data_IF_416807359620
#
_entry.id   IF_416807359620
#
_cell.length_a   1.000
_cell.length_b   1.000
_cell.length_c   1.000
_cell.angle_alpha   90.00
_cell.angle_beta   90.00
_cell.angle_gamma   90.00
#
_symmetry.space_group_name_H-M   'P 1'
#
loop_
_entity.id
_entity.type
_entity.pdbx_description
1 polymer ?
#
# COMPACT_ATOMS: atom_id res chain seq x y z
N UNK A 1 13.38 11.83 10.76
CA UNK A 1 12.05 11.10 9.90
C UNK A 1 12.73 10.59 8.58
N UNK A 2 13.38 8.87 9.06
CA UNK A 2 13.87 8.23 7.78
C UNK A 2 13.13 7.27 7.57
N UNK A 3 12.07 6.49 8.56
CA UNK A 3 11.19 5.57 8.13
C UNK A 3 10.07 5.84 7.08
N UNK A 4 9.86 7.04 6.79
CA UNK A 4 8.44 7.39 6.19
C UNK A 4 8.52 7.18 4.47
N UNK A 5 9.99 7.85 3.96
CA UNK A 5 10.76 7.40 2.97
C UNK A 5 10.59 6.38 1.99
N UNK A 6 10.96 5.32 2.85
CA UNK A 6 10.77 3.78 2.05
C UNK A 6 9.20 3.47 1.45
N UNK A 7 8.60 3.82 2.40
CA UNK A 7 7.02 2.93 2.11
C UNK A 7 6.11 4.03 1.12
N UNK A 8 6.68 5.49 0.86
CA UNK A 8 6.05 6.36 0.18
C UNK A 8 6.82 5.96 -1.68
N UNK A 9 8.00 5.56 -1.50
CA UNK A 9 8.60 5.13 -2.36
C UNK A 9 7.98 3.97 -2.94
N UNK A 10 7.86 2.65 -2.46
CA UNK A 10 6.97 1.44 -2.56
C UNK A 10 5.77 1.57 -3.07
N UNK A 11 5.10 2.63 -2.30
CA UNK A 11 3.58 3.21 -3.01
C UNK A 11 3.33 3.15 -4.27
N UNK A 12 4.45 4.41 -4.41
CA UNK A 12 5.13 4.87 -5.84
C UNK A 12 5.15 4.22 -6.96
N UNK A 13 5.99 3.46 -6.51
CA UNK A 13 6.83 2.66 -7.35
C UNK A 13 5.78 1.12 -7.87
N UNK A 14 5.11 0.92 -6.86
CA UNK A 14 3.59 0.08 -7.02
C UNK A 14 2.51 0.68 -8.15
N UNK A 15 2.08 2.16 -8.06
CA UNK A 15 1.24 3.00 -8.76
C UNK A 15 2.17 2.93 -10.45
N UNK A 16 2.52 3.22 -10.63
CA UNK A 16 3.74 3.35 -11.57
C UNK A 16 3.59 2.22 -12.42
N UNK A 17 4.18 1.31 -11.90
CA UNK A 17 4.76 -0.35 -12.41
C UNK A 17 3.09 -0.69 -12.92
N UNK A 18 2.10 -0.18 -12.50
CA UNK A 18 0.69 -1.08 -12.66
C UNK A 18 0.14 0.02 -13.66
N UNK A 19 0.06 1.50 -13.68
CA UNK A 19 -0.13 2.42 -14.21
C UNK A 19 -0.27 2.27 -16.05
N UNK A 20 0.77 1.20 -16.48
CA UNK A 20 0.94 1.08 -17.89
C UNK A 20 -0.24 -0.32 -18.14
N UNK A 21 -0.04 -0.97 -17.42
CA UNK A 21 -1.16 -2.48 -17.21
C UNK A 21 -2.46 -1.53 -17.17
N UNK A 22 -2.73 -0.67 -16.55
CA UNK A 22 -4.61 -0.01 -17.19
C UNK A 22 -4.81 0.91 -18.12
N UNK A 23 -3.53 1.81 -18.46
CA UNK A 23 -3.39 2.70 -19.88
C UNK A 23 -3.54 2.04 -21.14
N UNK A 24 -2.85 0.78 -21.59
CA UNK A 24 -2.97 0.63 -22.51
C UNK A 24 -3.63 -1.09 -22.64
N UNK A 25 -5.08 -0.71 -23.19
CA UNK A 25 -6.22 -1.37 -23.64
C UNK A 25 -5.42 -2.58 -24.55
N UNK A 26 -5.81 -4.07 -24.74
CA UNK A 26 -5.72 -4.93 -25.88
C UNK A 26 -6.94 -5.40 -25.81
N UNK A 27 -7.47 -6.27 -26.96
CA UNK A 27 -8.56 -6.77 -27.28
C UNK A 27 -9.05 -7.87 -26.38
N UNK A 28 -10.15 -7.94 -25.96
CA UNK A 28 -10.31 -9.46 -24.77
C UNK A 28 -9.82 -8.70 -23.09
N UNK A 29 -9.17 -7.82 -23.11
CA UNK A 29 -8.76 -7.27 -21.37
C UNK A 29 -9.63 -6.96 -20.89
N UNK A 30 -10.74 -6.63 -21.46
CA UNK A 30 -12.21 -5.94 -20.23
C UNK A 30 -12.59 -6.93 -18.81
N UNK A 31 -12.57 -7.99 -18.75
CA UNK A 31 -12.14 -8.55 -17.83
C UNK A 31 -11.11 -8.44 -16.83
N UNK A 32 -9.83 -8.82 -17.22
CA UNK A 32 -8.90 -8.48 -16.89
C UNK A 32 -8.47 -6.76 -16.44
N UNK A 33 -8.64 -5.63 -17.07
CA UNK A 33 -9.23 -4.36 -16.70
C UNK A 33 -10.33 -4.52 -15.22
N UNK A 34 -11.08 -4.76 -15.06
CA UNK A 34 -12.02 -4.94 -14.36
C UNK A 34 -10.92 -5.58 -12.76
N UNK A 35 -10.38 -6.81 -13.15
CA UNK A 35 -9.72 -7.44 -11.61
C UNK A 35 -8.59 -6.54 -11.79
N UNK A 36 -7.80 -5.89 -12.54
CA UNK A 36 -6.30 -4.97 -12.33
C UNK A 36 -6.87 -4.03 -11.55
N UNK A 37 -7.94 -3.46 -12.17
CA UNK A 37 -8.52 -1.96 -10.79
C UNK A 37 -8.96 -2.02 -9.08
N UNK A 38 -9.06 -3.25 -9.63
CA UNK A 38 -9.57 -4.03 -8.16
C UNK A 38 -8.34 -4.10 -7.31
N UNK A 39 -7.79 -5.04 -7.76
CA UNK A 39 -6.59 -5.47 -7.07
C UNK A 39 -5.15 -3.76 -6.98
N UNK A 40 -5.14 -2.99 -7.77
CA UNK A 40 -4.31 -1.52 -7.70
C UNK A 40 -5.03 -1.12 -6.41
N UNK A 41 -6.41 -0.85 -6.71
CA UNK A 41 -7.21 -0.16 -5.52
C UNK A 41 -7.17 -0.83 -3.91
N UNK A 42 -7.57 -2.36 -3.72
CA UNK A 42 -7.12 -3.14 -2.96
C UNK A 42 -5.54 -2.65 -2.40
N UNK A 43 -4.51 -2.83 -3.34
CA UNK A 43 -3.27 -3.01 -2.65
C UNK A 43 -2.63 -1.37 -2.22
N UNK A 44 -3.46 -0.25 -3.14
CA UNK A 44 -3.05 1.06 -2.34
C UNK A 44 -4.12 1.36 -0.88
N UNK A 45 -5.10 0.59 -0.81
CA UNK A 45 -5.88 0.95 0.33
C UNK A 45 -4.96 -0.27 1.38
N UNK A 46 -4.32 -1.17 1.02
CA UNK A 46 -3.99 -1.88 2.08
C UNK A 46 -2.73 -1.47 2.86
N UNK A 47 -2.21 -0.46 1.72
CA UNK A 47 -0.87 0.11 2.27
C UNK A 47 -1.19 1.10 3.05
N UNK A 48 -2.28 2.21 2.42
CA UNK A 48 -2.55 3.20 3.67
C UNK A 48 -2.58 2.52 5.22
N UNK A 49 -3.70 1.44 5.29
CA UNK A 49 -3.93 0.74 6.12
C UNK A 49 -3.09 0.42 7.27
N UNK A 50 -2.48 -0.41 6.61
CA UNK A 50 -1.52 -1.19 6.90
C UNK A 50 0.01 0.42 7.58
N UNK A 51 0.22 1.34 6.43
CA UNK A 51 1.07 2.39 7.15
C UNK A 51 0.38 3.35 8.47
N UNK A 52 -0.81 3.60 8.45
CA UNK A 52 -1.82 3.95 9.67
C UNK A 52 -1.60 2.81 10.91
N UNK A 53 -1.74 1.60 10.82
CA UNK A 53 -2.66 0.79 11.56
C UNK A 53 -0.61 -0.02 12.37
N UNK A 54 0.06 -0.27 11.59
CA UNK A 54 1.35 -0.84 11.89
C UNK A 54 2.02 0.36 13.32
N UNK A 55 1.97 1.73 12.76
CA UNK A 55 2.71 2.18 13.48
C UNK A 55 1.71 2.22 14.90
N UNK A 56 0.61 3.08 14.98
CA UNK A 56 -0.34 2.87 16.13
C UNK A 56 -0.36 1.48 16.98
N UNK A 57 0.07 0.41 16.22
CA UNK A 57 -0.31 -0.93 16.95
C UNK A 57 1.12 -1.20 17.52
N UNK A 58 2.09 -0.49 16.89
CA UNK A 58 3.71 -0.65 17.27
C UNK A 58 3.69 0.34 18.60
N UNK A 59 3.54 1.69 18.49
CA UNK A 59 3.49 2.21 19.79
C UNK A 59 2.26 1.96 20.71
N UNK A 60 1.25 0.66 20.45
CA UNK A 60 0.48 0.49 21.25
C UNK A 60 1.28 -0.43 22.63
N UNK A 61 1.63 -1.28 21.62
CA UNK A 61 2.93 -2.62 22.11
C UNK A 61 4.21 -2.15 22.69
N UNK A 62 4.95 -0.64 22.53
CA UNK A 62 5.71 -0.73 22.80
C UNK A 62 5.03 0.24 24.28
N UNK A 63 4.13 0.81 24.56
CA UNK A 63 3.61 1.51 25.67
C UNK A 63 3.37 0.09 26.58
N UNK A 64 2.99 -1.11 26.28
CA UNK A 64 2.93 -2.49 27.49
C UNK A 64 4.54 -3.16 27.48
N UNK A 65 5.43 -2.54 27.01
CA UNK A 65 6.24 -3.48 27.24
C UNK A 65 7.19 -2.03 27.86
N UNK A 66 7.07 -1.11 27.29
CA UNK A 66 7.70 -0.46 28.37
C UNK A 66 7.69 -0.84 29.89
N UNK A 67 8.89 -0.33 30.51
CA UNK A 67 8.35 -0.63 32.09
C UNK A 67 8.51 0.92 32.58
N UNK A 68 7.60 1.29 33.20
CA UNK A 68 7.46 2.80 33.97
C UNK A 68 7.95 2.80 35.00
N UNK A 69 9.34 3.73 35.14
CA UNK A 69 10.08 4.12 35.96
C UNK A 69 9.53 4.37 37.26
#
# INVERSE_FOLDING_TARGET
SMRLRPILMSTFTTIFGLAPLVLIPGAGTELYRGVGVVVLAGIFCSTIITLTFLPCFLMWVLQLRAPKP
#
